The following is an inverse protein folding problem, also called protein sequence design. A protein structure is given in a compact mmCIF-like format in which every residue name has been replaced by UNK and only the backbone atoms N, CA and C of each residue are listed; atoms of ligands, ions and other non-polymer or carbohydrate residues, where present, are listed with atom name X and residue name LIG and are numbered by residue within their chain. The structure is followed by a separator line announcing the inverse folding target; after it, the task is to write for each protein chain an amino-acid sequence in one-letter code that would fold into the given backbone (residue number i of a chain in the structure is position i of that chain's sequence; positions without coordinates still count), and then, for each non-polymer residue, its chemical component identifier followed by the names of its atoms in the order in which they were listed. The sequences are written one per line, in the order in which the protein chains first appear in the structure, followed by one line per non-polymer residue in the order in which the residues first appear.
data_IF_629832952403
#
_entry.id   IF_629832952403
#
_cell.length_a   1.000
_cell.length_b   1.000
_cell.length_c   1.000
_cell.angle_alpha   90.00
_cell.angle_beta   90.00
_cell.angle_gamma   90.00
#
_symmetry.space_group_name_H-M   'P 1'
#
loop_
_entity.id
_entity.type
_entity.pdbx_description
1 polymer ?
#
# COMPACT_ATOMS: atom_id res chain seq x y z
N UNK A 1 -12.74 -17.95 -62.69
CA UNK A 1 -13.37 -17.14 -64.00
C UNK A 1 -14.68 -18.60 -64.77
N UNK A 2 -16.07 -17.89 -64.07
CA UNK A 2 -17.08 -18.32 -64.63
C UNK A 2 -17.75 -18.17 -62.85
N UNK A 3 -18.44 -16.50 -63.08
CA UNK A 3 -20.28 -16.57 -63.42
C UNK A 3 -21.05 -16.52 -62.34
N UNK A 4 -21.54 -16.26 -61.70
CA UNK A 4 -22.27 -15.23 -61.34
C UNK A 4 -23.94 -15.34 -61.49
N UNK A 5 -25.01 -15.26 -60.32
CA UNK A 5 -25.58 -14.02 -59.82
C UNK A 5 -27.33 -14.72 -59.33
N UNK A 6 -27.51 -13.95 -58.23
CA UNK A 6 -28.84 -13.88 -58.08
C UNK A 6 -29.82 -15.00 -57.40
N UNK A 7 -30.24 -15.20 -56.09
CA UNK A 7 -30.85 -14.05 -55.62
C UNK A 7 -32.20 -14.64 -54.94
N UNK A 8 -32.12 -14.42 -53.05
CA UNK A 8 -33.02 -13.67 -52.51
C UNK A 8 -34.19 -14.37 -52.59
N UNK A 9 -34.89 -14.95 -51.28
CA UNK A 9 -36.36 -14.70 -50.90
C UNK A 9 -36.39 -15.68 -49.34
N UNK A 10 -36.77 -15.33 -48.18
CA UNK A 10 -37.62 -14.36 -47.86
C UNK A 10 -37.60 -14.45 -46.62
N UNK A 11 -38.34 -13.02 -45.47
CA UNK A 11 -37.82 -13.53 -44.09
C UNK A 11 -39.75 -13.65 -43.50
N UNK A 12 -39.99 -13.99 -42.82
CA UNK A 12 -41.31 -14.26 -41.80
C UNK A 12 -40.96 -14.96 -40.69
N UNK A 13 -41.21 -13.46 -39.58
CA UNK A 13 -42.44 -14.04 -38.79
C UNK A 13 -42.14 -14.54 -37.13
N UNK A 14 -41.80 -13.38 -36.40
CA UNK A 14 -41.73 -13.33 -34.83
C UNK A 14 -43.19 -14.34 -34.00
N UNK A 15 -42.85 -14.55 -32.49
CA UNK A 15 -43.45 -14.83 -31.33
C UNK A 15 -44.70 -15.73 -31.49
N UNK A 16 -44.94 -16.01 -30.23
CA UNK A 16 -45.66 -16.78 -29.21
C UNK A 16 -44.99 -18.28 -28.87
N UNK A 17 -44.59 -19.21 -27.90
CA UNK A 17 -45.39 -18.64 -26.35
C UNK A 17 -44.43 -19.09 -25.36
N UNK A 18 -44.76 -18.55 -24.16
CA UNK A 18 -44.10 -18.40 -22.79
C UNK A 18 -45.78 -19.69 -22.66
N UNK A 19 -44.68 -20.75 -21.67
CA UNK A 19 -45.18 -20.67 -20.24
C UNK A 19 -44.44 -22.29 -20.09
N UNK A 20 -43.86 -22.51 -18.51
CA UNK A 20 -43.40 -23.38 -17.62
C UNK A 20 -42.95 -24.69 -17.62
N UNK A 21 -41.86 -25.11 -17.27
CA UNK A 21 -41.48 -26.03 -15.96
C UNK A 21 -40.01 -25.32 -15.31
N UNK A 22 -40.98 -25.25 -14.20
CA UNK A 22 -39.73 -24.66 -12.23
C UNK A 22 -38.69 -25.80 -12.59
N UNK A 23 -37.29 -25.51 -12.30
CA UNK A 23 -36.72 -26.69 -11.71
C UNK A 23 -35.68 -25.50 -10.41
N UNK A 24 -36.18 -26.67 -9.99
CA UNK A 24 -35.42 -26.39 -8.01
C UNK A 24 -34.25 -25.86 -8.43
N UNK A 25 -33.79 -24.95 -7.34
CA UNK A 25 -33.02 -24.56 -7.62
C UNK A 25 -31.95 -24.48 -6.29
N UNK A 26 -30.98 -25.37 -6.85
CA UNK A 26 -29.76 -25.80 -5.90
C UNK A 26 -28.50 -25.14 -6.75
N UNK A 27 -28.27 -23.89 -6.55
CA UNK A 27 -27.01 -23.18 -7.40
C UNK A 27 -25.53 -23.91 -6.19
N UNK A 28 -25.67 -25.13 -6.40
CA UNK A 28 -24.25 -24.91 -5.90
C UNK A 28 -23.47 -23.80 -6.09
N UNK A 29 -22.65 -23.07 -5.54
CA UNK A 29 -21.85 -21.76 -5.80
C UNK A 29 -20.53 -22.59 -5.99
N UNK A 30 -20.19 -22.37 -7.48
CA UNK A 30 -19.60 -22.56 -8.41
C UNK A 30 -18.01 -22.19 -8.13
N UNK A 31 -17.30 -22.22 -7.30
CA UNK A 31 -15.83 -21.46 -6.92
C UNK A 31 -15.75 -21.06 -8.27
N UNK A 32 -16.11 -20.17 -8.67
CA UNK A 32 -15.76 -19.18 -9.99
C UNK A 32 -14.22 -18.38 -9.99
N UNK A 33 -12.94 -19.39 -9.95
CA UNK A 33 -11.94 -18.93 -10.21
C UNK A 33 -11.51 -18.08 -11.28
N UNK A 34 -12.05 -16.94 -11.26
CA UNK A 34 -12.10 -15.97 -11.99
C UNK A 34 -10.68 -15.10 -11.77
N UNK A 35 -8.81 -15.82 -12.12
CA UNK A 35 -7.82 -15.24 -12.22
C UNK A 35 -7.63 -13.53 -12.52
N UNK A 36 -7.85 -13.16 -11.64
CA UNK A 36 -6.94 -11.99 -11.34
C UNK A 36 -6.51 -11.04 -10.19
N UNK A 37 -5.17 -11.31 -10.49
CA UNK A 37 -3.76 -10.49 -9.46
C UNK A 37 -3.96 -10.80 -7.74
N UNK A 38 -3.30 -12.13 -7.14
CA UNK A 38 -3.01 -12.16 -6.46
C UNK A 38 -1.72 -11.15 -5.80
N UNK A 39 -1.85 -9.97 -5.49
CA UNK A 39 -0.91 -9.24 -5.28
C UNK A 39 -0.60 -9.00 -4.00
N UNK A 40 -1.52 -10.13 -2.74
CA UNK A 40 -0.91 -10.75 -1.55
C UNK A 40 -1.01 -10.66 -0.43
N UNK A 41 -2.04 -9.69 -0.01
CA UNK A 41 -3.82 -9.80 -0.59
C UNK A 41 -4.57 -8.05 0.25
N UNK A 42 -4.04 -7.15 -0.66
CA UNK A 42 -4.27 -5.91 -0.57
C UNK A 42 -3.46 -4.99 0.63
N UNK A 43 -3.20 -4.09 0.40
CA UNK A 43 -2.85 -3.24 1.76
C UNK A 43 -3.57 -3.19 2.94
N UNK A 44 -2.45 -3.15 3.96
CA UNK A 44 -2.95 -3.01 5.28
C UNK A 44 -4.49 -2.00 5.44
N UNK A 45 -5.81 -2.33 5.64
CA UNK A 45 -6.77 -1.38 6.42
C UNK A 45 -6.64 -1.09 7.76
N UNK A 46 -6.97 0.43 8.04
CA UNK A 46 -7.28 0.40 9.67
C UNK A 46 -8.62 -0.87 10.48
N UNK A 47 -8.55 -1.29 11.24
CA UNK A 47 -9.41 -1.69 12.03
C UNK A 47 -8.86 -3.67 11.34
N UNK A 48 -8.07 -4.66 11.09
CA UNK A 48 -8.06 -5.30 10.51
C UNK A 48 -7.94 -6.27 11.43
N UNK A 49 -8.84 -6.93 12.42
CA UNK A 49 -9.05 -7.80 13.66
C UNK A 49 -7.95 -9.34 13.52
N UNK A 50 -7.63 -9.69 12.33
CA UNK A 50 -6.87 -10.49 12.13
C UNK A 50 -5.27 -9.83 12.37
N UNK A 51 -5.23 -8.68 11.68
CA UNK A 51 -3.87 -8.04 12.10
C UNK A 51 -4.09 -8.37 13.43
N UNK A 52 -4.57 -7.73 14.32
CA UNK A 52 -4.61 -7.16 15.65
C UNK A 52 -4.75 -8.80 16.35
N UNK A 53 -4.83 -9.62 15.97
CA UNK A 53 -4.83 -10.74 16.49
C UNK A 53 -3.59 -11.49 16.34
N UNK A 54 -2.49 -11.85 15.09
CA UNK A 54 -1.62 -11.67 15.00
C UNK A 54 -0.35 -10.84 15.77
N UNK A 55 -0.49 -9.97 15.73
CA UNK A 55 0.37 -8.56 16.63
C UNK A 55 0.39 -9.53 18.02
N UNK A 56 -1.12 -9.41 18.75
CA UNK A 56 -1.14 -10.09 20.08
C UNK A 56 -0.33 -11.22 20.14
N UNK A 57 -0.79 -12.13 19.03
CA UNK A 57 -0.46 -13.34 18.54
C UNK A 57 1.29 -13.49 19.07
N UNK A 58 1.85 -12.64 18.40
CA UNK A 58 3.50 -12.79 18.10
C UNK A 58 4.41 -11.86 19.36
N UNK A 59 3.48 -10.92 19.79
CA UNK A 59 4.52 -10.14 20.66
C UNK A 59 5.10 -11.21 21.85
N UNK A 60 5.95 -10.31 21.92
CA UNK A 60 7.20 -11.14 23.12
C UNK A 60 7.70 -12.53 22.72
N UNK A 61 7.31 -13.34 21.26
CA UNK A 61 8.09 -14.06 20.56
C UNK A 61 9.50 -14.39 20.52
N UNK A 62 10.30 -14.89 20.59
CA UNK A 62 11.68 -15.49 19.94
C UNK A 62 11.75 -16.40 19.07
N UNK A 63 12.48 -15.51 17.68
CA UNK A 63 12.92 -17.07 17.38
C UNK A 63 11.71 -17.20 15.99
N UNK A 64 10.87 -16.22 15.62
CA UNK A 64 9.83 -16.52 14.95
C UNK A 64 10.15 -16.77 13.76
N UNK A 65 9.47 -17.72 12.88
CA UNK A 65 10.05 -18.37 11.28
C UNK A 65 8.13 -18.15 10.58
N UNK A 66 8.03 -17.36 9.75
CA UNK A 66 6.98 -17.31 9.22
C UNK A 66 6.93 -17.20 7.86
N UNK A 67 5.61 -18.45 6.83
CA UNK A 67 5.46 -18.63 6.16
C UNK A 67 4.36 -18.16 5.20
N UNK A 68 3.93 -18.09 3.86
CA UNK A 68 3.48 -17.48 3.21
C UNK A 68 2.53 -15.85 3.64
N UNK A 69 3.24 -15.63 4.20
CA UNK A 69 2.67 -13.82 4.86
C UNK A 69 1.94 -13.17 3.38
N UNK A 70 1.17 -12.68 3.86
CA UNK A 70 0.95 -11.78 2.75
C UNK A 70 1.07 -10.12 3.51
N UNK A 71 1.14 -9.21 2.40
CA UNK A 71 1.32 -8.04 2.82
C UNK A 71 0.42 -7.30 4.17
N UNK A 72 -0.57 -7.52 4.16
CA UNK A 72 -1.75 -6.68 4.86
C UNK A 72 -1.17 -7.74 6.56
N UNK A 73 -0.50 -8.50 6.51
CA UNK A 73 0.03 -9.00 7.93
C UNK A 73 1.52 -8.70 8.53
N UNK A 74 2.24 -7.71 7.48
CA UNK A 74 3.39 -7.15 7.50
C UNK A 74 3.49 -6.23 8.59
N UNK A 75 2.50 -5.25 8.88
CA UNK A 75 2.47 -4.10 10.12
C UNK A 75 2.37 -4.83 11.04
N UNK A 76 1.59 -5.82 11.34
CA UNK A 76 1.30 -6.69 12.81
C UNK A 76 2.63 -7.39 13.17
N UNK A 77 3.47 -8.00 12.52
CA UNK A 77 4.72 -8.75 12.37
C UNK A 77 6.01 -7.33 12.89
N UNK A 78 5.65 -6.49 12.12
CA UNK A 78 6.57 -5.53 12.58
C UNK A 78 6.23 -4.80 13.70
N UNK A 79 4.60 -4.72 14.31
CA UNK A 79 4.71 -3.77 15.50
C UNK A 79 5.04 -4.84 16.77
N UNK A 80 4.69 -6.59 16.46
CA UNK A 80 4.88 -7.59 17.42
C UNK A 80 6.73 -7.69 17.37
N UNK A 81 7.22 -7.42 16.11
CA UNK A 81 8.79 -7.06 16.48
C UNK A 81 9.31 -6.25 17.03
N UNK A 82 9.16 -5.06 17.20
CA UNK A 82 9.46 -3.90 18.00
C UNK A 82 9.45 -4.27 19.36
N UNK A 83 8.23 -4.73 19.98
CA UNK A 83 8.09 -5.01 21.11
C UNK A 83 9.21 -6.28 21.70
N UNK A 84 9.34 -7.26 20.89
CA UNK A 84 10.43 -8.37 20.71
C UNK A 84 11.78 -8.21 21.27
N UNK A 85 12.63 -8.54 21.25
CA UNK A 85 14.34 -9.23 21.06
C UNK A 85 14.70 -10.46 20.92
N UNK A 86 16.25 -10.16 20.35
CA UNK A 86 16.35 -11.49 20.12
C UNK A 86 17.02 -11.63 18.94
N UNK A 87 17.10 -13.03 17.75
CA UNK A 87 17.57 -12.88 16.90
C UNK A 87 16.57 -12.58 15.72
N UNK A 88 16.77 -12.07 14.43
CA UNK A 88 15.73 -12.06 13.06
C UNK A 88 14.94 -12.96 13.45
N UNK A 89 13.58 -12.58 12.97
CA UNK A 89 12.54 -12.97 12.51
C UNK A 89 12.67 -13.43 11.24
N UNK A 90 12.37 -14.75 11.05
CA UNK A 90 12.47 -15.17 9.51
C UNK A 90 11.24 -15.15 8.93
N UNK A 91 11.10 -14.54 7.46
CA UNK A 91 9.65 -14.19 6.73
C UNK A 91 9.58 -14.61 5.32
N UNK A 92 9.03 -15.72 4.95
CA UNK A 92 8.34 -16.14 4.13
C UNK A 92 7.35 -15.66 3.33
N UNK A 93 7.57 -14.31 2.93
CA UNK A 93 6.29 -13.72 2.04
C UNK A 93 6.01 -14.25 0.58
N UNK A 94 4.76 -14.30 1.01
CA UNK A 94 3.52 -15.09 -0.46
C UNK A 94 4.52 -13.72 -1.99
N UNK A 95 4.11 -14.46 -3.05
CA UNK A 95 4.75 -13.88 -4.59
C UNK A 95 3.86 -12.38 -4.34
N UNK A 96 4.46 -11.47 -5.02
CA UNK A 96 4.03 -10.36 -5.26
C UNK A 96 4.11 -9.39 -3.97
N UNK A 97 4.36 -9.75 -2.77
CA UNK A 97 5.08 -8.64 -1.67
C UNK A 97 5.59 -7.53 -2.04
N UNK A 98 7.00 -8.66 -2.23
CA UNK A 98 8.15 -7.24 -2.78
C UNK A 98 7.44 -6.34 -3.71
N UNK A 99 7.30 -6.56 -4.65
CA UNK A 99 6.75 -5.49 -5.89
C UNK A 99 5.65 -4.74 -5.08
N UNK A 100 5.09 -5.04 -4.45
CA UNK A 100 3.80 -4.23 -3.50
C UNK A 100 4.60 -3.52 -2.18
N UNK A 101 5.49 -3.73 -1.58
CA UNK A 101 6.39 -3.17 -0.90
C UNK A 101 7.31 -1.97 -1.69
N UNK A 102 7.95 -2.11 -2.83
CA UNK A 102 7.91 -1.25 -3.68
C UNK A 102 7.31 -0.15 -4.13
N UNK A 103 6.04 -0.20 -3.84
CA UNK A 103 5.19 0.78 -4.58
C UNK A 103 4.22 1.15 -3.09
N UNK A 104 4.51 0.98 -1.76
CA UNK A 104 3.85 1.78 -0.42
C UNK A 104 5.12 2.01 0.15
N UNK A 105 5.44 3.43 0.11
CA UNK A 105 5.96 4.22 1.07
C UNK A 105 6.37 4.02 2.48
N UNK A 106 5.35 3.98 3.00
CA UNK A 106 5.35 4.41 4.72
C UNK A 106 5.92 2.30 4.72
N UNK A 107 5.47 1.66 4.24
CA UNK A 107 4.92 -0.09 4.79
C UNK A 107 6.87 -0.14 4.46
N UNK A 108 7.16 -0.06 2.87
CA UNK A 108 8.40 -0.02 2.32
C UNK A 108 9.13 -0.18 3.02
N UNK A 109 9.88 0.69 3.09
CA UNK A 109 10.42 1.78 3.95
C UNK A 109 10.53 1.66 5.50
N UNK A 110 9.43 0.96 6.13
CA UNK A 110 9.48 0.37 7.73
C UNK A 110 10.04 -0.87 7.37
N UNK A 111 9.36 -1.73 6.68
CA UNK A 111 10.13 -3.32 6.01
C UNK A 111 11.65 -3.35 5.59
N UNK A 112 12.31 -2.10 5.48
CA UNK A 112 13.31 -1.93 4.65
C UNK A 112 14.33 -1.62 5.85
N UNK A 113 13.89 -0.94 6.65
CA UNK A 113 14.63 -0.40 7.73
C UNK A 113 14.57 -1.72 8.99
N UNK A 114 13.66 -2.37 8.65
CA UNK A 114 13.76 -3.95 9.82
C UNK A 114 14.31 -4.47 9.18
N UNK A 115 14.78 -5.07 8.16
CA UNK A 115 15.57 -5.66 7.45
C UNK A 115 17.07 -4.79 7.39
N UNK A 116 17.65 -3.65 7.44
CA UNK A 116 18.69 -3.14 7.27
C UNK A 116 19.01 -3.27 8.74
N UNK A 117 18.26 -3.24 9.71
CA UNK A 117 18.97 -3.36 11.43
C UNK A 117 18.68 -4.96 12.27
N UNK A 118 18.66 -5.50 11.11
CA UNK A 118 18.77 -7.24 11.36
C UNK A 118 17.79 -8.01 12.24
N UNK A 119 16.87 -7.09 12.01
CA UNK A 119 15.70 -7.41 12.89
C UNK A 119 14.72 -8.40 12.16
N UNK A 120 14.34 -8.49 10.84
CA UNK A 120 14.03 -9.49 10.14
C UNK A 120 14.41 -9.57 9.17
N UNK A 121 14.13 -11.51 8.32
CA UNK A 121 14.61 -11.66 6.89
C UNK A 121 13.34 -11.85 6.30
N UNK A 122 14.03 -11.60 5.01
CA UNK A 122 12.42 -11.64 3.75
C UNK A 122 13.08 -12.53 2.91
N UNK A 123 11.80 -13.42 2.30
CA UNK A 123 11.87 -14.43 1.21
C UNK A 123 10.57 -14.42 0.72
N UNK A 124 10.78 -14.70 -0.50
CA UNK A 124 9.44 -15.02 -1.44
C UNK A 124 9.47 -16.38 -1.49
N UNK A 125 8.29 -17.42 -1.02
CA UNK A 125 8.03 -18.15 -1.15
C UNK A 125 6.63 -18.61 -1.66
N UNK A 126 5.96 -20.11 -2.26
CA UNK A 126 4.83 -20.03 -2.44
C UNK A 126 3.98 -20.38 -1.05
N UNK A 127 2.62 -20.08 -0.50
CA UNK A 127 2.42 -20.56 0.10
C UNK A 127 1.82 -21.88 0.49
N UNK A 128 1.60 -22.15 1.88
CA UNK A 128 1.00 -23.77 2.27
C UNK A 128 -0.50 -23.91 1.33
N UNK A 129 0.00 -25.09 0.10
CA UNK A 129 -0.96 -25.42 -0.92
C UNK A 129 -2.14 -25.88 0.01
N UNK A 130 -2.98 -25.64 1.43
CA UNK A 130 -3.85 -26.01 1.83
C UNK A 130 -4.88 -24.78 1.63
N UNK A 131 -6.65 -25.43 1.31
CA UNK A 131 -7.06 -23.84 1.31
C UNK A 131 -7.62 -22.92 2.42
N UNK A 132 -6.64 -22.74 3.69
CA UNK A 132 -7.12 -21.72 4.66
C UNK A 132 -6.29 -20.35 4.47
N UNK A 133 -5.25 -20.44 3.17
CA UNK A 133 -4.69 -19.07 2.36
C UNK A 133 -3.27 -19.54 3.34
N UNK A 134 -3.13 -20.43 3.88
CA UNK A 134 -1.27 -20.76 3.54
C UNK A 134 0.06 -20.27 4.71
N UNK A 135 -0.87 -19.49 5.49
CA UNK A 135 -0.19 -18.38 6.64
C UNK A 135 0.11 -19.29 7.54
N UNK A 136 1.64 -19.35 8.08
CA UNK A 136 1.64 -19.79 9.25
C UNK A 136 2.88 -19.37 9.93
N UNK A 137 2.72 -18.93 11.30
CA UNK A 137 3.87 -18.25 12.39
C UNK A 137 4.00 -19.60 13.49
N UNK A 138 5.71 -19.81 13.32
CA UNK A 138 5.78 -20.66 14.50
C UNK A 138 7.15 -19.88 15.17
N UNK A 139 7.01 -20.16 16.64
CA UNK A 139 8.33 -19.84 17.46
C UNK A 139 8.78 -21.73 18.47
N UNK A 140 9.42 -21.54 19.23
CA UNK A 140 9.97 -22.75 19.75
C UNK A 140 8.80 -23.52 20.63
N UNK A 141 7.77 -22.53 21.47
CA UNK A 141 7.01 -22.84 21.80
C UNK A 141 5.34 -22.89 21.70
N UNK A 142 5.47 -22.09 20.25
CA UNK A 142 3.94 -22.18 19.74
C UNK A 142 4.14 -22.16 18.33
N UNK A 143 2.85 -22.32 17.50
CA UNK A 143 2.40 -22.67 16.46
C UNK A 143 1.68 -21.85 16.38
N UNK A 144 0.98 -20.66 15.16
CA UNK A 144 -0.61 -20.21 14.93
C UNK A 144 -0.72 -19.90 13.27
N UNK A 145 -1.46 -20.68 12.90
CA UNK A 145 -2.16 -20.70 11.46
C UNK A 145 -3.13 -19.72 11.10
N UNK A 146 -3.27 -19.21 10.10
CA UNK A 146 -4.44 -18.58 9.95
C UNK A 146 -5.30 -19.03 9.04
N UNK A 147 -6.47 -19.57 9.38
CA UNK A 147 -7.49 -20.59 8.45
C UNK A 147 -8.51 -19.46 8.59
N UNK A 148 -9.66 -20.62 7.85
CA UNK A 148 -11.12 -19.95 7.43
C UNK A 148 -10.84 -19.16 6.06
N UNK A 149 -12.03 -18.95 5.19
CA UNK A 149 -12.12 -18.32 4.06
C UNK A 149 -11.28 -16.89 3.92
N UNK A 150 -11.73 -16.39 2.35
CA UNK A 150 -11.04 -14.87 2.42
C UNK A 150 -12.40 -14.08 2.54
N UNK A 151 -11.99 -12.95 3.55
CA UNK A 151 -12.66 -12.17 4.12
C UNK A 151 -13.22 -12.61 5.68
N UNK A 152 -13.60 -13.72 5.81
CA UNK A 152 -13.71 -14.46 7.06
C UNK A 152 -12.53 -15.47 7.87
N UNK A 153 -11.26 -14.53 7.95
CA UNK A 153 -9.79 -15.45 8.39
C UNK A 153 -9.81 -15.00 9.82
N UNK A 154 -9.28 -16.18 10.63
CA UNK A 154 -8.97 -15.99 12.33
C UNK A 154 -7.50 -16.75 12.80
N UNK A 155 -7.05 -16.63 13.92
CA UNK A 155 -6.03 -17.15 13.82
C UNK A 155 -6.51 -18.98 14.47
N UNK A 156 -5.62 -19.93 14.08
CA UNK A 156 -5.69 -21.24 15.26
C UNK A 156 -4.48 -21.23 15.82
N UNK A 157 -4.85 -21.44 16.94
CA UNK A 157 -3.17 -21.53 17.74
C UNK A 157 -3.08 -22.79 18.07
N UNK A 158 -1.95 -23.76 18.17
CA UNK A 158 -1.25 -24.56 19.06
C UNK A 158 -0.96 -24.34 20.07
N UNK A 159 -1.62 -23.56 21.30
CA UNK A 159 -0.59 -23.55 22.42
C UNK A 159 -0.33 -24.81 23.33
N UNK A 160 0.36 -24.44 23.61
CA UNK A 160 1.21 -25.62 24.81
C UNK A 160 0.43 -25.41 26.18
N UNK A 161 -1.01 -25.21 26.42
CA UNK A 161 -1.49 -24.12 28.07
C UNK A 161 -0.38 -25.14 28.96
N UNK A 162 0.33 -24.02 29.90
CA UNK A 162 1.03 -24.57 30.92
C UNK A 162 -0.20 -24.49 32.13
N UNK A 163 -0.70 -23.98 32.07
CA UNK A 163 -1.92 -23.90 33.14
C UNK A 163 -3.28 -24.60 33.62
N UNK A 164 -3.65 -25.33 31.84
CA UNK A 164 -4.97 -26.29 31.91
C UNK A 164 -4.84 -27.73 31.64
N UNK A 165 -4.77 -28.14 32.92
CA UNK A 165 -5.34 -29.88 32.96
C UNK A 165 -5.62 -30.55 31.45
N UNK A 166 -5.81 -29.84 30.43
CA UNK A 166 -6.65 -29.98 29.28
C UNK A 166 -6.16 -29.57 27.91
N UNK A 167 -5.12 -29.04 27.81
CA UNK A 167 -4.43 -29.05 26.50
C UNK A 167 -3.29 -30.19 26.06
N UNK A 168 -3.74 -31.26 25.39
CA UNK A 168 -2.79 -32.28 24.87
C UNK A 168 -2.11 -31.66 23.77
N UNK A 169 -1.47 -30.17 23.96
CA UNK A 169 -0.55 -30.29 22.81
C UNK A 169 0.85 -30.90 22.70
N UNK A 170 1.00 -31.91 21.64
CA UNK A 170 1.78 -32.47 21.68
C UNK A 170 3.33 -31.89 21.40
N UNK A 171 4.30 -31.60 22.66
CA UNK A 171 5.35 -30.93 21.68
C UNK A 171 5.89 -31.18 20.42
N UNK A 172 6.08 -32.54 20.10
CA UNK A 172 6.26 -32.89 18.66
C UNK A 172 5.39 -32.08 17.63
N UNK A 173 4.51 -32.02 18.10
CA UNK A 173 3.57 -31.27 16.79
C UNK A 173 4.39 -29.87 16.80
N UNK A 174 4.40 -28.86 17.66
CA UNK A 174 5.12 -27.82 17.39
C UNK A 174 6.36 -27.86 16.71
N UNK A 175 7.51 -28.98 17.26
CA UNK A 175 8.57 -29.35 16.69
C UNK A 175 8.10 -29.49 15.06
N UNK A 176 7.61 -30.27 14.79
CA UNK A 176 7.34 -31.05 13.43
C UNK A 176 6.81 -29.39 12.52
N UNK A 177 5.70 -28.76 13.00
CA UNK A 177 5.26 -27.79 12.72
C UNK A 177 6.22 -26.23 12.23
N UNK A 178 7.15 -25.72 13.37
CA UNK A 178 8.49 -25.19 13.07
C UNK A 178 9.62 -25.56 12.14
N UNK A 179 9.74 -26.69 12.05
CA UNK A 179 10.38 -28.18 11.21
C UNK A 179 10.31 -27.67 9.64
N UNK A 180 8.67 -28.08 9.33
CA UNK A 180 8.39 -27.92 8.37
C UNK A 180 8.12 -25.90 8.05
N UNK A 181 7.92 -25.13 8.33
CA UNK A 181 8.14 -23.68 8.24
C UNK A 181 9.94 -23.11 8.01
N UNK A 182 10.45 -23.79 8.80
CA UNK A 182 11.86 -23.67 8.53
C UNK A 182 12.31 -23.93 7.56
N UNK A 183 12.25 -25.18 6.48
CA UNK A 183 12.12 -26.10 5.57
C UNK A 183 11.63 -25.46 4.50
N UNK A 184 10.62 -24.77 4.70
CA UNK A 184 9.70 -23.75 3.64
C UNK A 184 10.13 -22.15 3.29
N UNK A 185 10.68 -21.85 4.54
CA UNK A 185 11.33 -20.46 4.32
C UNK A 185 12.85 -21.00 3.73
N UNK A 186 13.64 -22.02 4.42
CA UNK A 186 14.96 -22.26 3.65
C UNK A 186 15.08 -22.42 1.80
N UNK A 187 13.51 -23.03 1.48
CA UNK A 187 13.25 -23.38 0.17
C UNK A 187 12.79 -21.87 -0.68
N UNK A 188 12.72 -20.87 0.11
CA UNK A 188 11.92 -19.91 -0.20
C UNK A 188 13.28 -19.02 -1.09
N UNK A 189 12.61 -17.99 -2.16
CA UNK A 189 14.16 -17.40 -2.99
C UNK A 189 14.52 -16.22 -1.84
N UNK A 190 15.50 -15.49 -1.82
CA UNK A 190 15.79 -14.57 -1.58
C UNK A 190 15.14 -13.59 -2.41
N UNK A 191 14.86 -12.56 -1.04
CA UNK A 191 13.95 -11.06 -1.33
C UNK A 191 14.85 -9.59 -1.07
N UNK A 192 14.79 -8.89 -2.45
CA UNK A 192 15.41 -7.64 -1.96
C UNK A 192 14.23 -6.60 -1.52
N UNK A 193 13.90 -5.77 -0.82
CA UNK A 193 12.98 -4.67 -0.58
C UNK A 193 13.57 -3.35 -1.33
N UNK A 194 13.22 -3.12 -2.31
CA UNK A 194 13.74 -1.85 -3.70
C UNK A 194 13.74 -0.75 -2.59
N UNK A 195 12.40 -0.48 -1.98
CA UNK A 195 12.28 0.65 -0.89
C UNK A 195 13.70 0.86 -0.21
N UNK A 196 14.11 2.71 -0.01
CA UNK A 196 14.74 2.62 1.31
C UNK A 196 14.90 2.14 2.30
N UNK A 197 15.51 2.02 3.39
CA UNK A 197 15.23 2.31 4.80
C UNK A 197 14.85 3.74 5.01
N UNK A 198 13.97 3.89 6.31
CA UNK A 198 13.87 5.67 6.63
C UNK A 198 15.13 5.79 7.01
N UNK A 199 16.14 5.44 8.06
CA UNK A 199 17.21 6.06 8.19
C UNK A 199 18.35 6.51 6.90
N UNK A 200 18.25 5.66 6.19
CA UNK A 200 18.54 5.96 4.74
C UNK A 200 18.11 7.05 3.86
N UNK A 201 16.40 6.86 3.82
CA UNK A 201 15.91 7.94 3.00
C UNK A 201 15.93 9.24 3.75
N UNK A 202 15.72 10.01 5.03
CA UNK A 202 15.65 10.96 6.13
C UNK A 202 17.55 11.32 5.57
N UNK A 203 18.42 10.53 5.90
CA UNK A 203 19.87 11.10 6.25
C UNK A 203 20.27 11.54 4.48
N UNK A 204 19.71 11.03 3.66
CA UNK A 204 19.99 11.74 2.06
C UNK A 204 19.15 12.99 1.87
N UNK A 205 18.33 13.01 2.30
CA UNK A 205 17.14 14.20 2.23
C UNK A 205 17.93 15.50 2.70
N UNK A 206 18.20 15.13 3.81
CA UNK A 206 19.34 15.96 4.46
C UNK A 206 20.11 17.04 3.60
N UNK A 207 20.90 15.61 2.97
CA UNK A 207 22.37 15.82 2.41
C UNK A 207 21.67 16.46 0.98
N UNK A 208 21.08 16.47 0.05
CA UNK A 208 20.20 16.68 -1.40
C UNK A 208 19.13 17.90 -1.18
N UNK A 209 18.41 17.81 -0.33
CA UNK A 209 17.27 18.70 0.36
C UNK A 209 17.48 19.85 1.55
N UNK A 210 17.03 20.15 2.29
CA UNK A 210 17.25 19.88 3.57
C UNK A 210 16.56 19.82 5.19
N UNK A 211 17.18 20.08 6.24
CA UNK A 211 16.91 19.42 7.61
C UNK A 211 15.27 19.94 7.56
N UNK A 212 14.74 20.76 6.95
CA UNK A 212 13.43 20.98 7.24
C UNK A 212 12.37 20.20 6.86
N UNK A 213 12.96 19.67 5.50
CA UNK A 213 12.05 18.97 4.58
C UNK A 213 12.41 17.14 5.21
N UNK A 214 13.67 16.97 5.99
CA UNK A 214 13.75 15.64 6.08
C UNK A 214 12.86 15.58 7.49
N UNK A 215 13.12 16.64 8.69
CA UNK A 215 12.13 16.05 9.79
C UNK A 215 10.62 16.25 9.48
N UNK A 216 10.19 17.37 8.42
CA UNK A 216 8.88 17.31 8.09
C UNK A 216 8.49 16.01 7.67
N UNK A 217 9.39 15.12 6.63
CA UNK A 217 9.09 13.86 6.33
C UNK A 217 8.84 12.68 7.48
N UNK A 218 10.01 12.99 8.31
CA UNK A 218 10.11 11.85 9.68
C UNK A 218 8.46 12.17 10.11
N UNK A 219 8.62 13.20 10.61
CA UNK A 219 7.35 13.41 11.37
C UNK A 219 5.57 13.06 10.70
N UNK A 220 5.93 12.93 9.23
CA UNK A 220 4.88 12.92 8.20
C UNK A 220 4.65 11.09 8.25
N UNK A 221 6.02 10.31 8.46
CA UNK A 221 5.99 9.10 7.95
C UNK A 221 5.63 8.71 9.18
N UNK A 222 5.93 9.00 10.45
CA UNK A 222 5.69 8.44 11.90
C UNK A 222 4.14 8.79 12.01
N UNK A 223 3.16 9.57 11.75
CA UNK A 223 1.71 9.80 11.79
C UNK A 223 0.99 8.66 11.11
N UNK A 224 1.96 8.31 9.50
CA UNK A 224 0.99 7.56 8.43
C UNK A 224 0.81 6.10 8.67
N UNK A 225 -0.32 5.62 8.56
CA UNK A 225 -0.51 4.53 8.92
C UNK A 225 0.08 3.66 7.60
N UNK A 226 0.28 1.86 7.70
CA UNK A 226 1.47 1.84 6.55
C UNK A 226 0.86 1.19 5.39
N UNK A 227 -0.72 2.00 5.08
CA UNK A 227 -1.43 1.61 3.78
C UNK A 227 -1.97 2.96 2.73
N UNK A 228 -1.10 3.92 3.57
CA UNK A 228 -1.60 5.55 3.28
C UNK A 228 -0.70 5.67 2.12
N UNK A 229 -0.98 6.74 1.01
CA UNK A 229 -0.29 7.48 0.32
C UNK A 229 0.66 6.07 -0.43
N UNK A 230 0.69 5.06 -0.73
CA UNK A 230 0.59 4.26 -1.86
C UNK A 230 0.99 4.84 -2.87
N UNK A 231 1.80 4.07 -4.08
CA UNK A 231 1.83 4.68 -5.60
C UNK A 231 0.21 4.63 -6.13
N UNK A 232 -0.88 3.34 -5.60
CA UNK A 232 -1.93 3.32 -6.59
C UNK A 232 -2.81 4.24 -5.90
N UNK A 233 -2.62 4.94 -4.45
CA UNK A 233 -3.96 5.71 -3.76
C UNK A 233 -4.13 6.70 -4.58
N UNK A 234 -5.43 7.14 -4.35
CA UNK A 234 -6.00 8.34 -5.31
C UNK A 234 -4.74 9.59 -4.98
N UNK A 235 -4.42 9.78 -4.14
CA UNK A 235 -3.12 10.62 -3.45
C UNK A 235 -1.53 10.03 -3.33
N UNK A 236 -1.01 9.56 -4.23
CA UNK A 236 -0.07 9.11 -4.73
C UNK A 236 1.10 9.24 -3.31
N UNK A 237 1.88 8.56 -3.30
CA UNK A 237 3.36 8.99 -2.29
C UNK A 237 3.45 10.26 -3.17
N UNK A 238 4.45 9.95 -4.31
CA UNK A 238 5.12 11.06 -5.08
C UNK A 238 3.91 12.61 -5.03
N UNK A 239 2.58 12.46 -5.20
CA UNK A 239 2.17 14.02 -4.89
C UNK A 239 2.35 14.39 -3.67
N UNK A 240 2.31 13.34 -2.54
CA UNK A 240 2.96 13.86 -1.15
C UNK A 240 4.12 14.43 -0.95
N UNK A 241 5.06 13.64 -1.68
CA UNK A 241 6.37 14.25 -1.57
C UNK A 241 6.63 15.30 -2.59
N UNK A 242 6.17 15.66 -3.72
CA UNK A 242 6.40 17.27 -4.13
C UNK A 242 5.59 18.31 -3.68
N UNK A 243 4.30 17.64 -2.95
CA UNK A 243 3.25 19.12 -2.23
C UNK A 243 4.87 19.51 -0.87
N UNK A 244 5.16 18.35 -0.26
CA UNK A 244 6.24 18.37 0.79
C UNK A 244 7.28 19.40 -0.13
N UNK A 245 7.84 19.34 -0.74
CA UNK A 245 9.01 19.82 -1.35
C UNK A 245 8.70 21.19 -1.36
N UNK A 246 7.29 21.44 -2.12
CA UNK A 246 6.78 22.88 -2.50
C UNK A 246 6.33 23.55 -1.23
N UNK A 247 6.35 22.95 0.04
CA UNK A 247 5.92 23.81 1.60
C UNK A 247 7.39 24.12 1.75
N UNK A 248 8.83 23.83 1.44
CA UNK A 248 9.99 23.93 1.79
C UNK A 248 10.73 24.76 0.50
N UNK A 249 9.96 25.19 -0.67
CA UNK A 249 10.88 26.12 -1.78
C UNK A 249 11.57 25.61 -3.05
N UNK A 250 11.22 23.89 -2.40
CA UNK A 250 13.12 23.41 -3.08
C UNK A 250 12.98 23.44 -4.40
N UNK A 251 14.12 22.79 -5.42
CA UNK A 251 14.01 23.18 -6.53
C UNK A 251 13.50 21.29 -6.96
N UNK A 252 12.70 21.11 -8.24
CA UNK A 252 12.13 20.26 -8.47
C UNK A 252 13.05 19.53 -9.16
N UNK A 253 14.30 20.05 -9.48
CA UNK A 253 15.49 18.75 -10.21
C UNK A 253 15.71 18.43 -8.96
N UNK A 254 16.08 19.07 -7.62
CA UNK A 254 16.72 18.41 -6.55
C UNK A 254 16.04 17.50 -6.09
N UNK A 255 14.43 17.67 -5.75
CA UNK A 255 13.61 16.40 -5.53
C UNK A 255 13.77 15.43 -6.17
N UNK A 256 14.12 15.54 -7.69
CA UNK A 256 13.81 14.15 -8.59
C UNK A 256 15.18 13.82 -8.60
N UNK A 257 16.52 14.61 -8.01
CA UNK A 257 17.54 13.44 -7.96
C UNK A 257 17.68 12.94 -6.93
N UNK A 258 17.01 13.35 -6.16
CA UNK A 258 16.82 12.47 -4.41
C UNK A 258 16.32 11.46 -4.54
N UNK A 259 14.77 11.96 -5.09
CA UNK A 259 13.46 10.67 -5.31
C UNK A 259 14.18 9.69 -6.07
N UNK A 260 14.69 9.45 -7.42
CA UNK A 260 15.27 9.09 -8.39
C UNK A 260 15.76 7.80 -7.89
N UNK A 261 16.17 6.69 -9.00
CA UNK A 261 17.03 5.69 -9.50
C UNK A 261 18.49 5.52 -8.64
N UNK A 262 19.05 6.80 -9.16
CA UNK A 262 20.17 7.22 -8.96
C UNK A 262 20.61 7.76 -7.60
N UNK A 263 19.20 8.40 -7.32
CA UNK A 263 19.27 8.95 -5.64
C UNK A 263 18.88 7.89 -4.41
N UNK A 264 17.95 8.04 -3.85
CA UNK A 264 17.44 7.20 -2.92
C UNK A 264 16.87 5.63 -3.42
N UNK A 265 15.91 5.50 -4.54
CA UNK A 265 15.51 4.48 -5.44
C UNK A 265 14.06 4.26 -5.04
N UNK A 266 13.38 5.67 -4.79
CA UNK A 266 11.64 5.57 -4.28
C UNK A 266 11.04 5.27 -6.09
N UNK A 267 11.29 5.98 -6.70
CA UNK A 267 10.89 5.75 -8.22
C UNK A 267 11.67 6.70 -9.54
N UNK A 268 11.28 6.29 -10.41
CA UNK A 268 11.99 7.02 -11.79
C UNK A 268 11.76 8.54 -11.32
N UNK A 269 12.76 9.42 -11.85
CA UNK A 269 12.41 10.59 -11.86
C UNK A 269 11.33 11.45 -12.64
N UNK A 270 11.51 10.75 -13.64
CA UNK A 270 10.43 11.20 -14.62
C UNK A 270 9.11 11.19 -14.14
N UNK A 271 8.99 10.24 -13.46
CA UNK A 271 7.56 10.01 -12.77
C UNK A 271 7.01 10.58 -12.02
N UNK A 272 7.20 11.75 -11.22
CA UNK A 272 7.16 12.71 -11.02
C UNK A 272 6.51 14.07 -11.60
N UNK A 273 6.20 14.16 -12.92
CA UNK A 273 6.48 15.39 -13.53
C UNK A 273 4.73 15.40 -13.55
N UNK A 274 4.09 13.77 -13.44
CA UNK A 274 2.13 14.13 -13.55
C UNK A 274 1.62 14.94 -11.97
N UNK A 275 2.36 14.36 -11.17
CA UNK A 275 2.04 14.66 -9.90
C UNK A 275 2.15 16.08 -9.59
N UNK A 276 3.49 16.36 -9.83
CA UNK A 276 3.76 17.95 -9.99
C UNK A 276 2.50 18.71 -10.92
N UNK A 277 2.53 18.41 -12.04
CA UNK A 277 1.16 18.84 -12.55
C UNK A 277 -0.17 19.42 -11.81
N UNK A 278 -0.43 18.10 -11.82
CA UNK A 278 -2.02 17.73 -10.93
C UNK A 278 -1.98 18.45 -9.88
N UNK A 279 -1.08 19.08 -9.05
CA UNK A 279 -0.87 19.96 -7.88
C UNK A 279 -0.75 21.38 -8.60
N UNK A 280 -0.25 21.81 -9.13
CA UNK A 280 -0.54 22.98 -10.02
C UNK A 280 -1.65 23.00 -10.95
N UNK A 281 -2.61 22.28 -11.57
CA UNK A 281 -3.50 22.42 -12.06
C UNK A 281 -4.63 22.43 -10.53
N UNK A 282 -4.42 22.20 -9.66
CA UNK A 282 -5.22 21.98 -8.68
C UNK A 282 -4.96 23.84 -7.67
N UNK A 283 -4.22 24.08 -8.22
CA UNK A 283 -3.61 25.83 -7.53
C UNK A 283 -2.98 25.80 -6.26
N UNK A 284 -2.53 24.48 -6.00
CA UNK A 284 -2.01 23.83 -4.48
C UNK A 284 -0.15 24.35 -4.55
N UNK A 285 -0.42 24.73 -5.41
CA UNK A 285 1.69 24.61 -5.69
C UNK A 285 1.80 25.54 -7.02
N UNK A 286 2.67 25.89 -7.29
CA UNK A 286 3.25 27.13 -8.33
C UNK A 286 4.54 26.80 -8.67
N UNK A 287 4.78 26.38 -9.72
CA UNK A 287 6.27 25.63 -10.52
C UNK A 287 6.72 27.45 -11.43
N UNK A 288 8.21 27.97 -10.41
CA UNK A 288 8.72 29.15 -10.50
C UNK A 288 10.05 28.99 -11.39
N UNK A 289 10.08 29.44 -12.67
CA UNK A 289 10.92 29.29 -13.54
C UNK A 289 12.34 29.94 -12.91
N UNK A 290 13.36 29.44 -12.35
CA UNK A 290 14.37 30.21 -11.69
C UNK A 290 15.86 30.09 -12.84
N UNK A 291 15.86 31.16 -12.72
CA UNK A 291 17.51 31.33 -13.67
C UNK A 291 18.83 30.49 -13.13
N UNK A 292 19.43 29.53 -13.02
CA UNK A 292 20.72 29.04 -12.34
C UNK A 292 21.89 29.31 -13.60
N UNK A 293 22.45 30.40 -13.39
CA UNK A 293 23.48 30.60 -14.97
C UNK A 293 23.13 29.68 -15.76
N UNK A 294 24.38 29.70 -17.06
CA UNK A 294 23.71 29.23 -18.86
C UNK A 294 23.26 28.11 -18.64
N UNK A 295 22.04 27.87 -19.23
CA UNK A 295 21.30 26.55 -19.38
C UNK A 295 19.73 26.78 -19.52
N UNK A 296 18.84 25.45 -19.54
CA UNK A 296 17.67 25.68 -19.18
C UNK A 296 17.02 26.31 -17.66
N UNK A 297 16.85 27.13 -17.66
CA UNK A 297 15.60 27.11 -16.49
C UNK A 297 15.35 26.23 -15.38
N UNK A 298 15.84 26.50 -14.43
CA UNK A 298 15.33 25.35 -13.31
C UNK A 298 13.65 25.74 -12.63
N UNK A 299 13.06 24.86 -12.19
CA UNK A 299 11.85 25.00 -11.68
C UNK A 299 11.73 24.88 -10.10
N UNK A 300 11.44 25.68 -10.05
CA UNK A 300 11.47 25.76 -7.91
C UNK A 300 9.58 25.37 -8.02
N UNK A 301 9.66 24.53 -7.00
CA UNK A 301 8.46 24.48 -6.40
C UNK A 301 8.02 25.28 -4.93
N UNK A 302 6.80 25.77 -5.00
CA UNK A 302 6.12 26.47 -4.04
C UNK A 302 4.75 26.51 -4.13
N UNK A 303 4.30 25.81 -2.23
CA UNK A 303 3.25 25.95 -2.33
C UNK A 303 2.63 27.19 -2.16
N UNK A 304 1.35 27.30 -2.62
CA UNK A 304 0.62 28.31 -2.54
C UNK A 304 -1.09 28.50 -2.01
N UNK A 305 -1.10 27.31 -1.94
CA UNK A 305 -2.53 27.30 -0.91
C UNK A 305 -2.48 27.57 0.52
N UNK A 306 -3.28 28.59 0.98
CA UNK A 306 -3.02 28.70 2.04
C UNK A 306 -2.69 28.00 3.22
N UNK A 307 -3.96 26.33 3.19
CA UNK A 307 -3.95 25.52 4.04
C UNK A 307 -2.80 24.40 3.77
N UNK A 308 -2.30 24.36 2.73
CA UNK A 308 -1.09 23.45 2.71
C UNK A 308 0.25 23.82 3.01
N UNK A 309 0.35 25.64 2.82
CA UNK A 309 1.36 26.11 3.53
C UNK A 309 1.58 26.07 5.46
N UNK A 310 0.63 26.39 5.94
CA UNK A 310 0.42 26.24 7.16
C UNK A 310 -0.20 25.23 8.33
N UNK A 311 -0.42 23.77 7.16
CA UNK A 311 -0.76 22.83 7.61
C UNK A 311 0.93 22.15 8.11
N UNK A 312 0.30 21.88 9.51
CA UNK A 312 1.94 20.52 10.02
C UNK A 312 2.00 19.56 9.12
N UNK A 313 3.32 18.64 9.59
CA UNK A 313 3.58 17.80 8.53
C UNK A 313 2.36 16.68 8.73
N UNK A 314 2.33 16.07 9.49
CA UNK A 314 0.86 15.11 9.64
C UNK A 314 -0.68 15.77 9.29
N UNK A 315 -0.19 17.20 9.02
CA UNK A 315 -1.54 17.39 8.40
C UNK A 315 -1.91 17.77 6.78
N UNK A 316 -1.02 17.57 6.43
CA UNK A 316 -1.02 17.16 4.42
C UNK A 316 -1.24 16.42 4.01
N UNK A 317 -1.62 15.14 4.59
CA UNK A 317 -2.41 14.22 4.47
C UNK A 317 -3.79 14.69 4.01
N UNK A 318 -4.44 15.42 5.17
CA UNK A 318 -5.74 15.64 5.20
C UNK A 318 -5.96 16.73 4.03
N UNK A 319 -5.59 17.74 3.65
CA UNK A 319 -4.86 19.00 2.98
C UNK A 319 -5.20 18.25 1.54
N UNK A 320 -4.31 17.16 1.27
CA UNK A 320 -4.38 17.05 -0.14
C UNK A 320 -5.52 16.46 -0.33
N UNK A 321 -5.82 15.04 0.67
CA UNK A 321 -7.20 14.07 0.25
C UNK A 321 -8.35 15.56 0.05
N UNK A 322 -8.31 16.48 0.97
CA UNK A 322 -10.16 16.98 0.75
C UNK A 322 -10.10 18.14 -0.48
N UNK A 323 -8.51 18.28 -1.15
CA UNK A 323 -8.33 18.89 -2.28
C UNK A 323 -8.62 18.43 -3.46
N UNK A 324 -7.80 17.11 -3.34
CA UNK A 324 -8.23 16.09 -4.47
C UNK A 324 -9.63 15.63 -4.67
N UNK A 325 -10.72 15.15 -3.65
CA UNK A 325 -11.43 15.35 -3.51
C UNK A 325 -12.83 16.06 -4.45
N UNK A 326 -12.12 17.42 -4.19
CA UNK A 326 -12.99 18.78 -4.87
C UNK A 326 -12.98 18.24 -6.73
N UNK A 327 -14.45 18.41 -7.34
CA UNK A 327 -14.35 18.18 -8.77
C UNK A 327 -13.68 19.70 -9.35
N UNK A 328 -12.83 18.43 -10.43
CA UNK A 328 -12.28 19.84 -11.51
C UNK A 328 -13.23 19.47 -12.65
N UNK A 329 -12.64 20.72 -13.64
CA UNK A 329 -12.74 21.04 -14.72
C UNK A 329 -12.09 20.18 -15.92
N UNK A 330 -12.38 20.84 -17.00
CA UNK A 330 -11.18 20.23 -17.92
C UNK A 330 -9.99 20.07 -18.31
N UNK A 331 -9.58 21.65 -17.59
CA UNK A 331 -8.06 21.64 -17.23
C UNK A 331 -7.42 21.14 -16.29
N UNK A 332 -8.34 20.00 -15.22
CA UNK A 332 -7.59 20.03 -13.92
C UNK A 332 -7.90 20.47 -12.95
N UNK A 333 -8.87 22.51 -12.96
CA UNK A 333 -8.80 23.60 -12.20
C UNK A 333 -10.25 22.88 -11.40
N UNK A 334 -9.55 23.25 -9.88
CA UNK A 334 -10.94 22.86 -9.01
C UNK A 334 -11.99 24.20 -9.42
N UNK A 335 -12.97 23.11 -9.62
CA UNK A 335 -14.27 24.07 -10.22
C UNK A 335 -15.29 25.15 -9.16
N UNK A 336 -15.07 26.17 -9.40
CA UNK A 336 -15.46 27.54 -8.17
C UNK A 336 -16.80 26.97 -7.87
N UNK A 337 -17.54 26.45 -8.91
CA UNK A 337 -19.48 26.29 -8.12
C UNK A 337 -19.50 25.23 -6.57
N UNK A 338 -18.19 24.44 -6.90
CA UNK A 338 -18.02 23.88 -5.55
C UNK A 338 -17.79 24.78 -4.03
N UNK A 339 -16.57 25.90 -4.45
CA UNK A 339 -16.41 26.55 -3.31
C UNK A 339 -17.40 27.85 -2.88
N UNK A 340 -17.76 28.52 -3.61
CA UNK A 340 -18.73 29.89 -3.22
C UNK A 340 -20.07 29.95 -3.35
N UNK A 341 -20.94 29.15 -3.73
CA UNK A 341 -22.45 29.14 -4.02
C UNK A 341 -22.92 29.04 -2.52
N UNK A 342 -23.01 28.36 -1.43
CA UNK A 342 -22.85 28.76 -0.06
C UNK A 342 -22.85 30.03 0.83
N UNK A 343 -21.87 30.56 0.01
CA UNK A 343 -21.33 31.42 1.02
C UNK A 343 -21.51 32.77 0.16
N UNK A 344 -22.51 33.69 -0.54
CA UNK A 344 -22.90 34.52 -0.91
C UNK A 344 -22.95 35.83 0.48
N UNK A 345 -22.18 36.74 0.94
CA UNK A 345 -22.41 37.59 2.04
C UNK A 345 -23.96 38.17 1.60
N UNK A 346 -24.42 38.45 2.61
CA UNK A 346 -25.91 39.15 2.84
C UNK A 346 -25.87 40.24 1.92
N UNK A 347 -25.18 41.28 1.63
CA UNK A 347 -25.32 42.34 0.53
C UNK A 347 -24.94 42.38 -1.03
N UNK A 348 -24.84 41.05 -1.22
CA UNK A 348 -24.63 40.80 -2.79
C UNK A 348 -26.20 40.15 -3.21
N UNK A 349 -27.17 39.88 -2.06
CA UNK A 349 -28.29 39.23 -2.83
C UNK A 349 -28.93 40.93 -3.40
N UNK A 350 -29.18 40.70 -4.47
CA UNK A 350 -29.93 42.42 -5.15
C UNK A 350 -31.34 42.22 -4.30
N UNK A 351 -31.86 43.11 -3.91
CA UNK A 351 -33.05 43.28 -3.60
C UNK A 351 -34.26 43.73 -4.66
N UNK A 352 -35.39 43.04 -4.94
CA UNK A 352 -36.15 42.80 -6.27
C UNK A 352 -36.43 44.28 -6.12
#
# INVERSE_FOLDING_TARGET
MTADDAGAETDAGAASDDAAAATDGSVAASDDLGGTSEVADVLPRPADTLAEAVEAALAGRSAVVAVGVPIRLLPAVLAARERSSGPPWRIACRPGVVDALSRALVLGTAVAEAVENDEIRVRTGEPLGHGTGGTLFASPDRVDAVVGPRGDRTLAATAVDTDSAAADTDPKAVDGARTTAEARYDAASPATVEMPSRTRLLADAREVLDDRFADDLEALLASLEPGEFGRTTEVPDRTLLVALAARHDHLFRDLRTWVGTDGVGIAPAQEFTGDRQALVDRELIESIKVPMGPGRPMLRLRAVDDALLRARAEEVPSVLRGRFALPTDADGRIREDASREGRRPVWERRRW
#
